data_IF_819492500651
#
_entry.id   IF_819492500651
#
_cell.length_a   1.000
_cell.length_b   1.000
_cell.length_c   1.000
_cell.angle_alpha   90.00
_cell.angle_beta   90.00
_cell.angle_gamma   90.00
#
_symmetry.space_group_name_H-M   'P 1'
#
loop_
_entity.id
_entity.type
_entity.pdbx_description
1 polymer ?
#
# COMPACT_ATOMS: atom_id res chain seq x y z
N UNK A 1 11.90 9.53 -2.79
CA UNK A 1 10.78 8.58 -3.10
C UNK A 1 10.52 7.73 -1.70
N UNK A 2 11.54 6.90 -1.49
CA UNK A 2 11.64 6.49 0.57
C UNK A 2 11.00 7.73 1.68
N UNK A 3 11.18 8.85 1.68
CA UNK A 3 10.53 9.58 2.40
C UNK A 3 9.01 9.27 2.40
N UNK A 4 8.25 9.63 1.24
CA UNK A 4 6.80 9.26 0.97
C UNK A 4 6.24 8.24 1.62
N UNK A 5 7.30 7.09 1.45
CA UNK A 5 6.61 5.75 2.03
C UNK A 5 7.37 5.41 3.51
N UNK A 6 8.00 6.48 3.89
CA UNK A 6 8.22 6.67 5.44
C UNK A 6 7.33 6.94 5.99
N UNK A 7 6.76 8.23 5.40
CA UNK A 7 5.73 9.39 6.17
C UNK A 7 4.61 8.35 6.31
N UNK A 8 3.89 7.59 4.96
CA UNK A 8 2.86 6.48 4.77
C UNK A 8 2.77 6.13 6.11
N UNK A 9 3.61 4.88 6.01
CA UNK A 9 4.23 3.82 7.25
C UNK A 9 4.37 4.36 8.76
N UNK A 10 4.64 5.81 8.93
CA UNK A 10 4.23 6.17 10.28
C UNK A 10 5.67 5.58 11.21
N UNK A 11 6.65 5.78 10.53
CA UNK A 11 7.94 6.12 11.32
C UNK A 11 8.53 7.46 11.48
N UNK A 12 8.12 7.64 12.80
CA UNK A 12 9.08 8.66 13.49
C UNK A 12 10.21 8.83 13.50
N UNK A 13 10.86 10.20 12.44
CA UNK A 13 12.49 10.28 12.63
C UNK A 13 12.64 11.87 13.60
N UNK A 14 13.63 11.55 14.26
CA UNK A 14 13.92 12.54 15.67
C UNK A 14 14.50 13.75 15.29
N UNK A 15 13.37 14.74 15.52
CA UNK A 15 13.59 16.01 15.55
C UNK A 15 14.47 16.88 14.74
N UNK A 16 15.06 17.91 13.78
CA UNK A 16 15.47 18.89 13.67
C UNK A 16 14.93 20.11 13.53
N UNK A 17 15.18 21.02 14.70
CA UNK A 17 14.13 21.96 14.98
C UNK A 17 14.46 23.18 13.95
N UNK A 18 13.66 24.04 13.46
CA UNK A 18 13.52 24.98 12.67
C UNK A 18 11.93 25.95 12.76
N UNK A 19 12.03 26.47 13.72
CA UNK A 19 11.00 27.10 13.55
C UNK A 19 10.59 28.68 12.76
N UNK A 20 9.90 28.66 11.96
CA UNK A 20 9.27 30.11 11.14
C UNK A 20 7.72 30.21 10.07
N UNK A 21 6.86 30.63 10.48
CA UNK A 21 6.05 30.87 9.65
C UNK A 21 5.45 30.00 8.22
N UNK A 22 4.45 28.56 8.81
CA UNK A 22 3.66 27.69 8.24
C UNK A 22 2.76 26.95 9.29
N UNK A 23 1.54 27.57 9.21
CA UNK A 23 0.99 26.15 9.57
C UNK A 23 1.12 24.90 9.67
N UNK A 24 2.08 24.41 10.19
CA UNK A 24 1.52 22.99 10.10
C UNK A 24 0.93 21.84 10.93
N UNK A 25 -0.25 21.84 10.26
CA UNK A 25 -1.30 21.05 10.43
C UNK A 25 -0.74 19.79 10.76
N UNK A 26 -0.67 19.95 12.10
CA UNK A 26 -0.12 18.31 13.04
C UNK A 26 -1.33 17.67 13.38
N UNK A 27 -1.16 16.71 12.06
CA UNK A 27 -1.90 15.14 12.89
C UNK A 27 -3.41 15.10 12.95
N UNK A 28 -4.24 15.95 11.49
CA UNK A 28 -5.53 14.45 11.62
C UNK A 28 -4.80 13.54 11.08
N UNK A 29 -5.72 12.52 11.73
CA UNK A 29 -5.18 10.88 11.41
C UNK A 29 -5.76 10.69 10.20
N UNK A 30 -4.34 10.00 9.14
CA UNK A 30 -4.91 9.42 8.56
C UNK A 30 -6.06 8.53 7.93
N UNK A 31 -7.20 8.23 7.49
CA UNK A 31 -8.44 7.71 7.84
C UNK A 31 -7.30 6.36 7.54
N UNK A 32 -7.83 5.49 8.19
CA UNK A 32 -7.93 3.74 8.13
C UNK A 32 -7.83 3.43 6.90
N UNK A 33 -6.54 2.86 6.31
CA UNK A 33 -6.98 1.68 4.61
C UNK A 33 -8.30 1.32 4.61
N UNK A 34 -9.17 1.63 3.83
CA UNK A 34 -10.03 0.60 2.52
C UNK A 34 -9.51 -1.25 2.78
N UNK A 35 -10.56 -1.80 3.17
CA UNK A 35 -10.27 -3.38 2.95
C UNK A 35 -11.05 -3.79 1.65
N UNK A 36 -10.63 -4.88 0.95
CA UNK A 36 -11.20 -5.44 -0.38
C UNK A 36 -9.93 -7.13 -0.29
N UNK A 37 -11.52 -8.08 -0.86
CA UNK A 37 -10.59 -8.98 -1.56
C UNK A 37 -10.37 -8.66 -3.35
N UNK A 38 -9.86 -8.93 -3.49
CA UNK A 38 -9.29 -8.64 -5.27
C UNK A 38 -9.04 -10.26 -6.22
N UNK A 39 -10.02 -10.12 -7.07
CA UNK A 39 -10.00 -11.45 -7.88
C UNK A 39 -9.88 -11.11 -9.20
N UNK A 40 -9.27 -11.98 -9.87
CA UNK A 40 -8.73 -12.01 -11.30
C UNK A 40 -10.26 -12.25 -12.08
N UNK A 41 -10.78 -12.00 -13.59
CA UNK A 41 -11.46 -12.30 -14.32
C UNK A 41 -12.26 -13.91 -14.20
N UNK A 42 -10.77 -14.39 -13.87
CA UNK A 42 -11.28 -15.85 -13.55
C UNK A 42 -11.66 -16.80 -12.39
N UNK A 43 -12.17 -15.71 -11.52
CA UNK A 43 -12.20 -15.81 -10.22
C UNK A 43 -10.54 -16.07 -9.17
N UNK A 44 -9.83 -16.03 -9.95
CA UNK A 44 -8.59 -16.41 -8.98
C UNK A 44 -8.05 -15.17 -7.91
N UNK A 45 -7.95 -16.03 -6.92
CA UNK A 45 -8.32 -15.14 -5.76
C UNK A 45 -6.36 -14.72 -5.46
N UNK A 46 -6.06 -13.31 -4.83
CA UNK A 46 -4.32 -12.89 -4.29
C UNK A 46 -4.13 -13.95 -3.11
N UNK A 47 -2.88 -14.66 -3.32
CA UNK A 47 -2.33 -14.95 -2.25
C UNK A 47 -0.75 -14.65 -2.18
N UNK A 48 -0.03 -14.72 -0.88
CA UNK A 48 1.49 -14.18 -0.84
C UNK A 48 1.91 -15.77 -0.59
N UNK A 49 2.94 -15.91 -1.75
CA UNK A 49 3.22 -17.12 -1.87
C UNK A 49 4.79 -16.72 -2.26
N UNK A 50 6.47 -17.31 -1.15
CA UNK A 50 7.25 -17.18 -1.42
C UNK A 50 7.60 -15.33 -1.22
N UNK A 51 7.33 -14.80 -0.80
CA UNK A 51 6.81 -13.01 -0.83
C UNK A 51 6.47 -12.21 -2.14
N UNK A 52 5.69 -13.02 -2.98
CA UNK A 52 5.65 -12.22 -3.80
C UNK A 52 3.77 -12.75 -4.21
N UNK A 53 3.16 -11.67 -4.46
CA UNK A 53 1.95 -11.73 -4.69
C UNK A 53 1.35 -12.27 -5.89
N UNK A 54 0.43 -13.49 -5.92
CA UNK A 54 0.47 -14.73 -6.72
C UNK A 54 -1.45 -14.94 -7.46
N UNK A 55 -1.78 -14.75 -8.51
CA UNK A 55 -3.28 -15.09 -8.65
C UNK A 55 -3.34 -16.71 -8.72
N UNK A 56 -4.21 -17.42 -8.21
CA UNK A 56 -4.85 -18.97 -7.62
C UNK A 56 -5.84 -18.95 -7.43
N UNK A 57 -6.03 -20.52 -7.67
CA UNK A 57 -7.51 -21.27 -7.55
C UNK A 57 -7.36 -21.88 -5.57
N UNK A 58 -7.99 -21.09 -4.67
CA UNK A 58 -7.87 -21.43 -3.53
C UNK A 58 -9.25 -21.95 -3.27
N UNK A 59 -9.42 -23.54 -2.64
CA UNK A 59 -10.59 -24.25 -2.31
C UNK A 59 -10.36 -24.98 -0.75
N UNK A 60 -11.67 -24.76 -0.43
CA UNK A 60 -11.87 -25.75 1.16
C UNK A 60 -10.86 -24.97 1.86
N UNK A 61 -10.23 -26.01 2.62
CA UNK A 61 -9.60 -25.19 3.94
C UNK A 61 -8.15 -24.19 3.32
N UNK A 62 -7.45 -24.13 2.12
CA UNK A 62 -6.96 -23.21 1.88
C UNK A 62 -7.64 -22.00 1.75
N UNK A 63 -8.94 -21.60 1.76
CA UNK A 63 -9.84 -20.32 1.01
C UNK A 63 -8.72 -19.76 2.47
N UNK A 64 -8.40 -19.73 3.53
CA UNK A 64 -7.93 -18.37 4.38
C UNK A 64 -6.20 -18.08 4.05
N UNK A 65 -5.92 -18.17 2.91
CA UNK A 65 -4.88 -18.05 3.03
C UNK A 65 -4.71 -16.86 1.68
N UNK A 66 -6.42 -16.42 1.20
CA UNK A 66 -6.35 -14.95 0.23
C UNK A 66 -5.98 -13.97 1.05
N UNK A 67 -5.36 -13.03 0.45
CA UNK A 67 -4.49 -12.17 0.71
C UNK A 67 -5.82 -10.77 0.48
N UNK A 68 -5.93 -10.01 2.16
CA UNK A 68 -6.81 -8.71 2.24
C UNK A 68 -6.23 -7.65 1.38
N UNK A 69 -5.99 -7.23 0.60
CA UNK A 69 -5.99 -5.78 0.02
C UNK A 69 -6.23 -4.27 0.59
N UNK A 70 -5.14 -4.02 1.79
CA UNK A 70 -5.21 -2.23 2.05
C UNK A 70 -5.25 -1.40 1.10
N UNK A 71 -6.01 -0.51 0.91
CA UNK A 71 -6.05 1.03 -0.39
C UNK A 71 -6.10 2.01 0.45
N UNK A 72 -5.34 3.02 -0.35
CA UNK A 72 -5.56 4.34 0.25
C UNK A 72 -5.66 5.15 -1.26
N UNK A 73 -6.43 6.24 -0.99
CA UNK A 73 -6.01 7.50 -2.03
C UNK A 73 -4.60 8.18 -1.89
N UNK A 74 -4.46 8.05 -3.13
CA UNK A 74 -2.92 8.78 -3.41
C UNK A 74 -3.06 10.31 -3.43
N UNK A 75 -2.75 10.72 -2.03
CA UNK A 75 -3.44 12.19 -2.53
C UNK A 75 -2.62 13.69 -3.43
N UNK A 76 -1.41 13.07 -3.88
CA UNK A 76 -0.01 13.84 -4.63
C UNK A 76 -0.13 13.65 -6.14
N UNK A 77 -1.18 12.91 -6.48
CA UNK A 77 -1.23 12.49 -7.82
C UNK A 77 -3.09 13.45 -8.38
N UNK A 78 -3.22 13.36 -9.92
CA UNK A 78 -4.53 13.75 -10.36
C UNK A 78 -5.63 13.25 -9.66
N UNK A 79 -6.47 13.72 -8.85
CA UNK A 79 -7.20 13.05 -8.28
C UNK A 79 -8.82 12.41 -9.21
N UNK A 80 -8.85 13.10 -10.56
CA UNK A 80 -9.71 12.90 -11.47
C UNK A 80 -9.55 11.15 -11.86
N UNK A 81 -8.15 10.78 -11.75
CA UNK A 81 -7.71 9.47 -11.91
C UNK A 81 -7.81 8.31 -10.88
N UNK A 82 -8.38 8.21 -9.84
CA UNK A 82 -8.67 7.75 -8.73
C UNK A 82 -6.93 7.27 -8.36
N UNK A 83 -6.36 7.76 -8.09
CA UNK A 83 -4.90 6.97 -7.86
C UNK A 83 -4.80 6.93 -6.89
N UNK A 84 -4.18 5.04 -6.52
CA UNK A 84 -4.13 4.33 -5.12
C UNK A 84 -2.97 3.66 -4.50
N UNK A 85 -3.00 3.94 -3.72
CA UNK A 85 -1.73 2.71 -3.17
C UNK A 85 -2.34 1.52 -2.40
N UNK A 86 -1.71 0.42 -2.98
CA UNK A 86 -2.13 -0.85 -2.48
C UNK A 86 -1.20 -1.48 -1.89
N UNK A 87 -1.54 -1.83 -0.48
CA UNK A 87 -0.97 -3.37 0.49
C UNK A 87 -1.61 -4.48 0.92
N UNK A 88 -0.89 -4.80 1.49
CA UNK A 88 -1.37 -5.95 1.55
C UNK A 88 -1.18 -6.20 3.66
N UNK A 89 -1.40 -6.92 4.41
CA UNK A 89 -1.20 -7.33 5.73
C UNK A 89 -1.78 -6.36 6.98
N UNK A 90 -2.37 -4.89 6.14
CA UNK A 90 -3.25 -3.77 6.63
C UNK A 90 -2.06 -2.44 6.33
N UNK A 91 -1.25 -3.15 4.96
CA UNK A 91 -0.48 -1.82 4.72
C UNK A 91 0.78 -1.94 5.53
N UNK A 92 1.41 -3.03 5.91
CA UNK A 92 2.78 -3.00 6.18
C UNK A 92 3.99 -2.99 5.30
N UNK A 93 3.23 -3.60 3.97
CA UNK A 93 3.50 -4.26 2.66
C UNK A 93 3.04 -3.68 1.37
N UNK A 94 3.31 -2.88 0.97
CA UNK A 94 2.83 -1.81 -0.29
C UNK A 94 3.48 -2.94 -1.93
N UNK A 95 2.56 -2.57 -3.09
CA UNK A 95 3.00 -3.13 -4.10
C UNK A 95 3.42 -2.01 -4.56
N UNK A 96 4.51 -1.89 -5.45
CA UNK A 96 5.39 -1.41 -6.40
C UNK A 96 5.95 -1.60 -7.43
N UNK A 97 6.38 -0.74 -8.35
CA UNK A 97 6.96 -0.91 -9.64
C UNK A 97 8.58 -0.91 -9.70
N UNK A 98 9.06 -0.89 -8.32
CA UNK A 98 10.48 -0.22 -8.41
C UNK A 98 10.60 1.24 -9.03
N UNK A 99 12.13 1.17 -9.01
CA UNK A 99 12.65 2.59 -9.20
C UNK A 99 14.12 2.60 -10.37
N UNK A 100 14.10 0.90 -10.68
CA UNK A 100 14.55 0.66 -11.69
C UNK A 100 14.09 0.64 -12.99
N UNK A 101 15.37 0.69 -14.45
CA UNK A 101 15.02 0.88 -15.72
C UNK A 101 13.65 0.78 -16.41
N UNK A 102 13.11 -0.22 -15.93
CA UNK A 102 12.42 -1.91 -16.12
C UNK A 102 11.71 -1.89 -15.30
N UNK A 103 10.32 -1.32 -14.99
CA UNK A 103 9.01 -1.83 -14.35
C UNK A 103 8.98 -2.74 -13.96
N UNK A 104 8.89 -3.63 -12.83
CA UNK A 104 8.82 -4.53 -12.10
C UNK A 104 7.97 -4.45 -10.69
N UNK A 105 6.67 -5.69 -10.55
CA UNK A 105 5.94 -5.22 -9.45
C UNK A 105 6.73 -5.79 -8.56
N UNK A 106 6.91 -5.71 -7.32
CA UNK A 106 7.53 -6.05 -6.21
C UNK A 106 6.37 -5.58 -4.95
N UNK A 107 6.79 -5.94 -3.72
CA UNK A 107 6.32 -6.00 -2.51
C UNK A 107 7.61 -5.07 -1.58
N UNK A 108 7.32 -3.86 -1.20
CA UNK A 108 8.41 -3.20 -0.81
C UNK A 108 7.92 -3.21 1.00
#
# INVERSE_FOLDING_TARGET
MEALFEEFLGKETPETTFHAAGTVETGRPLPPPYHFRVRDTDQKVLCLEQGRLVATNLQGANAAQEEHISVVPNRHLERRRCPLIVGIRGGSQALSCGTGPEPHLQLE
#
